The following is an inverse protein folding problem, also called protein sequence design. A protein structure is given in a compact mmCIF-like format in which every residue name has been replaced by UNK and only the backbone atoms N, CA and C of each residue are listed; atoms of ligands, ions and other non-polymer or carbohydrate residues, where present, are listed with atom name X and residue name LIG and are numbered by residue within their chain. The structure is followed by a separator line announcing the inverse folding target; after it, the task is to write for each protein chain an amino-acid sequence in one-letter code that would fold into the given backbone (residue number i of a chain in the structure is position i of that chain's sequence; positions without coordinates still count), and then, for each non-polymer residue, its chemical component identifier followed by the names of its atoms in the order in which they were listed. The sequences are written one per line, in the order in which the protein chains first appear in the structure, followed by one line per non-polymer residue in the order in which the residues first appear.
data_IF_034327182126
#
_entry.id   IF_034327182126
#
_cell.length_a   1.000
_cell.length_b   1.000
_cell.length_c   1.000
_cell.angle_alpha   90.00
_cell.angle_beta   90.00
_cell.angle_gamma   90.00
#
_symmetry.space_group_name_H-M   'P 1'
#
loop_
_entity.id
_entity.type
_entity.pdbx_description
1 polymer ?
#
# COMPACT_ATOMS: atom_id res chain seq x y z
N UNK A 1 20.78 30.28 -13.80
CA UNK A 1 20.10 29.44 -13.87
C UNK A 1 19.97 28.06 -12.45
N UNK A 2 18.67 28.51 -12.09
CA UNK A 2 18.00 27.64 -10.91
C UNK A 2 17.82 26.52 -10.83
N UNK A 3 18.68 25.73 -10.94
CA UNK A 3 18.14 23.95 -10.91
C UNK A 3 17.85 23.78 -9.71
N UNK A 4 16.67 23.85 -9.20
CA UNK A 4 15.98 23.37 -8.20
C UNK A 4 16.35 22.07 -7.50
N UNK A 5 17.29 22.05 -6.61
CA UNK A 5 17.77 20.03 -6.75
C UNK A 5 16.68 19.34 -5.79
N UNK A 6 15.04 19.54 -6.07
CA UNK A 6 14.45 19.13 -5.37
C UNK A 6 14.65 17.65 -5.80
N UNK A 7 14.71 16.61 -4.57
CA UNK A 7 14.20 15.07 -4.75
C UNK A 7 13.45 14.86 -5.75
N UNK A 8 13.71 13.60 -6.83
CA UNK A 8 12.99 13.50 -7.60
C UNK A 8 12.21 12.29 -7.08
N UNK A 9 10.87 12.41 -7.30
CA UNK A 9 9.91 11.42 -6.87
C UNK A 9 9.65 11.00 -8.04
N UNK A 10 9.77 9.58 -9.00
CA UNK A 10 9.39 9.09 -9.93
C UNK A 10 8.96 7.45 -9.71
N UNK A 11 8.04 7.24 -11.05
CA UNK A 11 7.48 5.97 -10.83
C UNK A 11 8.44 4.98 -11.28
N UNK A 12 8.80 3.67 -10.61
CA UNK A 12 9.31 3.05 -10.34
C UNK A 12 9.08 1.85 -11.04
N UNK A 13 10.29 0.98 -11.65
CA UNK A 13 9.84 0.04 -12.50
C UNK A 13 9.61 -1.02 -11.80
N UNK A 14 9.06 -2.01 -12.03
CA UNK A 14 9.26 -3.55 -11.05
C UNK A 14 10.11 -3.65 -10.70
N UNK A 15 11.73 -4.41 -11.34
CA UNK A 15 12.66 -4.51 -10.50
C UNK A 15 13.13 -3.51 -9.40
N UNK A 16 12.98 -2.57 -10.14
CA UNK A 16 13.65 -1.34 -8.82
C UNK A 16 12.18 -1.37 -7.36
N UNK A 17 11.24 -1.54 -7.79
CA UNK A 17 10.15 -1.79 -6.95
C UNK A 17 10.52 -3.27 -5.76
N UNK A 18 10.47 -4.31 -6.52
CA UNK A 18 11.19 -5.51 -6.24
C UNK A 18 12.51 -5.23 -4.98
N UNK A 19 13.46 -5.12 -5.50
CA UNK A 19 14.62 -4.04 -5.25
C UNK A 19 14.30 -3.40 -3.71
N UNK A 20 13.35 -2.51 -3.86
CA UNK A 20 12.86 -1.89 -2.68
C UNK A 20 12.50 -2.31 -1.74
N UNK A 21 11.63 -3.63 -2.24
CA UNK A 21 10.77 -4.57 -1.01
C UNK A 21 12.09 -5.43 -0.38
N UNK A 22 12.55 -5.43 -1.40
CA UNK A 22 13.87 -6.84 -0.70
C UNK A 22 14.60 -5.62 0.11
N UNK A 23 14.88 -5.19 0.28
CA UNK A 23 15.62 -4.20 1.32
C UNK A 23 15.27 -4.30 2.40
N UNK A 24 13.70 -3.52 2.37
CA UNK A 24 13.07 -3.04 3.31
C UNK A 24 12.89 -4.89 4.58
N UNK A 25 12.81 -5.56 4.13
CA UNK A 25 12.55 -6.66 4.52
C UNK A 25 13.46 -6.72 5.24
N UNK A 26 14.84 -6.93 4.56
CA UNK A 26 15.84 -7.37 5.30
C UNK A 26 16.38 -6.29 6.71
N UNK A 27 16.00 -5.21 6.68
CA UNK A 27 16.39 -4.02 7.45
C UNK A 27 14.86 -4.53 8.38
N UNK A 28 13.74 -4.59 8.35
CA UNK A 28 13.21 -5.10 9.29
C UNK A 28 12.99 -6.34 9.70
N UNK A 29 13.07 -7.42 8.81
CA UNK A 29 13.65 -8.77 9.58
C UNK A 29 15.40 -8.72 10.64
N UNK A 30 16.10 -7.61 10.02
CA UNK A 30 17.16 -7.90 11.35
C UNK A 30 16.69 -7.11 12.90
N UNK A 31 14.94 -6.49 12.80
CA UNK A 31 14.43 -6.15 14.00
C UNK A 31 13.16 -6.89 14.90
N UNK A 32 13.15 -7.89 13.97
CA UNK A 32 12.13 -8.93 13.95
C UNK A 32 10.70 -8.17 13.76
N UNK A 33 10.93 -6.83 13.47
CA UNK A 33 9.34 -6.47 12.92
C UNK A 33 8.35 -6.98 11.34
N UNK A 34 7.44 -7.76 12.17
CA UNK A 34 6.51 -7.97 11.45
C UNK A 34 5.90 -7.01 10.20
N UNK A 35 5.97 -6.92 8.80
CA UNK A 35 5.32 -6.20 8.08
C UNK A 35 4.29 -6.68 6.93
N UNK A 36 3.23 -5.78 6.49
CA UNK A 36 3.23 -6.20 5.05
C UNK A 36 2.89 -5.01 3.71
N UNK A 37 3.15 -5.25 2.61
CA UNK A 37 3.19 -4.25 1.71
C UNK A 37 1.69 -3.83 1.24
N UNK A 38 1.12 -2.81 1.52
CA UNK A 38 -0.11 -2.07 0.99
C UNK A 38 -0.05 -0.95 -0.52
N UNK A 39 -1.22 -0.73 -0.44
CA UNK A 39 -1.26 0.54 -1.43
C UNK A 39 -0.72 0.37 -2.83
N UNK A 40 0.04 1.28 -3.19
CA UNK A 40 0.47 1.19 -4.60
C UNK A 40 1.28 0.29 -5.36
N UNK A 41 2.71 0.05 -3.67
CA UNK A 41 3.82 -0.74 -3.91
C UNK A 41 2.54 -2.12 -3.87
N UNK A 42 1.84 -2.43 -3.24
CA UNK A 42 0.81 -3.91 -3.26
C UNK A 42 0.94 -3.98 -4.36
N UNK A 43 -0.26 -3.43 -4.82
CA UNK A 43 -1.11 -3.44 -6.07
C UNK A 43 0.14 -3.54 -7.39
N UNK A 44 1.24 -2.88 -7.65
CA UNK A 44 1.97 -3.38 -8.58
C UNK A 44 2.91 -5.00 -8.30
N UNK A 45 3.12 -5.40 -6.95
CA UNK A 45 3.64 -7.13 -6.76
C UNK A 45 2.17 -7.78 -6.95
N UNK A 46 0.81 -7.41 -6.76
CA UNK A 46 0.18 -8.68 -7.14
C UNK A 46 -0.02 -8.71 -8.68
N UNK A 47 -0.37 -7.64 -9.09
CA UNK A 47 -0.58 -7.82 -10.52
C UNK A 47 0.50 -8.34 -11.33
N UNK A 48 2.08 -8.24 -10.91
CA UNK A 48 2.63 -9.03 -11.28
C UNK A 48 3.11 -10.49 -11.21
N UNK A 49 2.06 -10.60 -9.75
CA UNK A 49 2.66 -12.07 -9.49
C UNK A 49 1.69 -12.73 -9.91
N UNK A 50 0.66 -12.38 -10.55
CA UNK A 50 -0.55 -12.91 -10.59
C UNK A 50 -0.67 -12.66 -12.27
N UNK A 51 0.42 -12.17 -13.44
CA UNK A 51 0.46 -11.99 -14.65
C UNK A 51 -0.43 -11.52 -14.93
N UNK A 52 -1.03 -10.44 -14.64
CA UNK A 52 -1.83 -9.46 -14.88
C UNK A 52 -0.71 -8.18 -16.19
N UNK A 53 -1.59 -8.33 -17.18
CA UNK A 53 -0.71 -7.75 -18.20
C UNK A 53 -1.49 -5.85 -17.47
N UNK A 54 -0.63 -4.98 -16.75
CA UNK A 54 -1.03 -3.63 -16.60
C UNK A 54 0.66 -2.52 -16.95
N UNK A 55 0.23 -1.33 -16.73
CA UNK A 55 0.93 -0.25 -17.06
C UNK A 55 1.28 0.33 -15.07
N UNK A 56 1.06 -0.08 -14.52
CA UNK A 56 0.26 0.33 -13.23
C UNK A 56 2.00 0.27 -12.38
N UNK A 57 2.57 1.58 -11.67
CA UNK A 57 3.65 1.67 -11.37
C UNK A 57 3.19 2.92 -10.02
N UNK A 58 4.02 2.66 -9.30
CA UNK A 58 3.84 3.78 -7.94
C UNK A 58 5.33 4.32 -7.52
N UNK A 59 5.28 5.74 -6.27
CA UNK A 59 6.33 5.93 -6.35
C UNK A 59 6.65 5.96 -4.96
N UNK A 60 6.33 5.28 -4.12
CA UNK A 60 6.20 5.13 -2.70
C UNK A 60 6.14 3.62 -2.24
N UNK A 61 6.66 3.27 -1.27
CA UNK A 61 6.27 2.30 -0.42
C UNK A 61 5.32 2.74 1.01
N UNK A 62 4.33 2.30 0.96
CA UNK A 62 2.87 2.05 1.76
C UNK A 62 3.24 0.12 2.29
N UNK A 63 3.01 0.75 4.28
CA UNK A 63 3.38 -0.97 4.52
C UNK A 63 2.13 -0.39 6.08
N UNK A 64 1.67 -1.33 6.49
CA UNK A 64 1.45 -2.08 8.11
C UNK A 64 2.31 -2.53 8.03
N UNK A 65 3.03 -2.40 9.80
CA UNK A 65 3.04 -3.04 10.81
C UNK A 65 2.85 -3.51 11.97
N UNK A 66 2.89 -4.15 12.64
CA UNK A 66 2.73 -5.23 14.04
C UNK A 66 3.81 -4.69 14.52
N UNK A 67 3.22 -2.95 15.31
CA UNK A 67 3.81 -3.05 16.82
C UNK A 67 3.88 -3.76 17.58
N UNK A 68 5.30 -3.61 18.08
CA UNK A 68 5.74 -4.31 19.39
C UNK A 68 5.65 -4.12 20.88
N UNK A 69 4.71 -4.46 21.39
CA UNK A 69 4.46 -3.94 22.74
C UNK A 69 4.91 -4.61 23.74
N UNK A 70 5.99 -5.86 23.54
CA UNK A 70 7.16 -6.10 24.51
C UNK A 70 8.17 -5.31 24.57
N UNK A 71 8.52 -4.36 23.96
CA UNK A 71 9.36 -3.59 24.25
C UNK A 71 9.03 -2.16 24.98
N UNK A 72 9.79 -2.08 25.93
CA UNK A 72 9.50 -0.56 26.86
C UNK A 72 10.44 0.43 26.25
N UNK A 73 10.02 1.95 25.71
CA UNK A 73 8.79 1.64 25.13
C UNK A 73 8.21 1.01 23.65
N UNK A 74 7.15 1.10 23.41
CA UNK A 74 6.57 0.21 22.14
C UNK A 74 7.67 0.52 21.21
N UNK A 75 7.67 -0.09 20.20
CA UNK A 75 7.76 -0.10 18.81
C UNK A 75 6.76 -0.07 18.11
N UNK A 76 6.82 0.92 17.32
CA UNK A 76 5.29 1.52 16.81
C UNK A 76 5.81 2.24 15.82
N UNK A 77 5.39 2.67 14.68
CA UNK A 77 5.65 3.01 13.16
C UNK A 77 6.32 4.63 13.08
N UNK A 78 6.26 5.27 13.97
CA UNK A 78 7.12 6.21 14.51
C UNK A 78 8.40 6.11 14.84
N UNK A 79 8.43 5.20 16.08
CA UNK A 79 9.89 5.19 16.82
C UNK A 79 10.42 4.08 15.98
N UNK A 80 10.26 2.94 14.98
CA UNK A 80 10.78 2.47 13.70
C UNK A 80 11.35 3.52 13.03
N UNK A 81 10.58 4.38 12.11
CA UNK A 81 10.60 5.25 11.19
C UNK A 81 12.20 6.23 12.13
N UNK A 82 12.23 6.59 12.70
CA UNK A 82 12.91 7.54 13.71
C UNK A 82 14.77 6.40 13.72
N UNK A 83 14.26 5.18 13.60
CA UNK A 83 15.33 4.49 14.13
C UNK A 83 15.79 4.21 13.01
N UNK A 84 14.98 3.68 12.37
CA UNK A 84 15.85 3.69 10.41
C UNK A 84 16.32 4.09 9.90
N UNK A 85 15.94 5.75 9.95
CA UNK A 85 16.94 7.18 9.75
C UNK A 85 18.62 6.79 10.69
N UNK A 86 18.50 6.45 11.89
CA UNK A 86 19.41 6.79 12.35
C UNK A 86 20.76 5.53 12.21
N UNK A 87 20.16 4.61 12.07
CA UNK A 87 21.36 3.50 11.81
C UNK A 87 21.40 2.81 10.50
N UNK A 88 20.50 3.46 9.20
CA UNK A 88 20.81 2.98 8.18
C UNK A 88 21.07 4.68 7.31
N UNK A 89 22.50 4.46 7.24
CA UNK A 89 22.93 6.01 6.29
C UNK A 89 22.52 5.79 4.54
N UNK A 90 21.71 4.56 4.11
CA UNK A 90 21.33 4.56 3.11
C UNK A 90 19.32 4.98 2.69
N UNK A 91 19.09 5.10 3.67
CA UNK A 91 17.87 6.04 4.41
C UNK A 91 17.69 7.55 4.52
N UNK A 92 17.28 8.26 4.10
CA UNK A 92 17.13 9.95 4.02
C UNK A 92 15.52 10.45 4.57
N UNK A 93 15.91 11.25 5.17
CA UNK A 93 14.45 11.76 5.59
C UNK A 93 13.93 13.14 4.31
N UNK A 94 12.79 12.90 3.87
CA UNK A 94 12.00 13.60 2.70
C UNK A 94 11.11 14.66 3.43
N UNK A 95 10.48 14.50 4.12
CA UNK A 95 9.30 15.34 4.22
C UNK A 95 9.59 15.01 6.13
N UNK A 96 8.93 15.85 6.77
CA UNK A 96 8.00 16.16 8.04
C UNK A 96 6.63 16.14 7.95
N UNK A 97 5.87 15.71 8.04
CA UNK A 97 4.40 15.42 7.67
C UNK A 97 3.78 16.51 9.07
N UNK A 98 3.30 18.12 8.17
CA UNK A 98 3.61 19.04 9.52
C UNK A 98 2.81 19.17 10.74
N UNK A 99 1.70 18.42 10.72
CA UNK A 99 0.70 17.87 11.72
C UNK A 99 1.11 16.94 12.72
N UNK A 100 1.88 16.00 12.24
CA UNK A 100 1.73 14.67 12.89
C UNK A 100 3.26 14.72 13.83
N UNK A 101 4.41 15.72 12.96
CA UNK A 101 5.66 16.32 13.03
C UNK A 101 6.56 14.47 12.17
N UNK A 102 5.68 13.81 11.68
CA UNK A 102 6.35 12.29 11.81
C UNK A 102 7.03 12.85 10.09
N UNK A 103 8.30 12.12 10.51
CA UNK A 103 9.55 12.08 9.43
C UNK A 103 9.62 10.93 8.53
N UNK A 104 9.26 10.97 7.23
CA UNK A 104 8.88 9.87 6.45
C UNK A 104 10.27 9.51 6.41
N UNK A 105 11.21 8.22 6.75
CA UNK A 105 12.14 7.59 5.77
C UNK A 105 12.02 6.95 4.23
N UNK A 106 13.06 7.63 3.91
CA UNK A 106 12.84 7.44 2.13
C UNK A 106 14.47 6.12 1.60
N UNK A 107 13.97 5.30 1.00
CA UNK A 107 15.16 4.40 0.12
C UNK A 107 15.46 5.61 -0.63
N UNK A 108 17.12 5.59 -1.28
CA UNK A 108 17.32 6.28 -2.86
C UNK A 108 17.94 5.16 -3.83
N UNK A 109 17.30 5.22 -4.66
CA UNK A 109 17.36 4.49 -6.07
C UNK A 109 17.92 5.30 -7.16
N UNK A 110 19.16 4.42 -7.74
CA UNK A 110 19.73 5.74 -8.69
C UNK A 110 19.66 4.41 -10.22
N UNK A 111 19.52 5.14 -10.79
CA UNK A 111 19.10 4.79 -12.34
C UNK A 111 20.62 5.56 -13.40
N UNK A 112 21.29 4.16 -13.56
CA UNK A 112 22.21 4.68 -14.76
C UNK A 112 21.55 5.26 -16.34
N UNK A 113 22.23 6.62 -16.73
CA UNK A 113 23.45 6.92 -16.71
C UNK A 113 22.67 8.28 -15.53
N UNK A 114 21.95 8.43 -14.82
CA UNK A 114 21.90 9.36 -14.00
C UNK A 114 21.99 9.38 -12.69
N UNK A 115 23.17 10.75 -12.35
CA UNK A 115 23.57 10.37 -10.73
C UNK A 115 23.09 10.70 -9.95
N UNK A 116 21.62 10.95 -10.15
CA UNK A 116 20.70 12.13 -8.95
C UNK A 116 19.97 10.62 -8.73
N UNK A 117 19.46 10.37 -7.23
CA UNK A 117 18.52 9.70 -6.87
C UNK A 117 17.16 9.93 -6.94
N UNK A 118 16.49 8.49 -7.54
CA UNK A 118 15.05 8.59 -7.11
C UNK A 118 15.26 8.87 -5.39
N UNK A 119 13.80 9.37 -5.38
CA UNK A 119 13.40 8.69 -3.60
C UNK A 119 12.16 8.70 -3.43
N UNK A 120 12.13 7.60 -2.52
CA UNK A 120 11.05 6.32 -2.42
C UNK A 120 10.93 6.48 -1.06
N UNK A 121 9.96 7.13 -0.75
CA UNK A 121 9.41 7.59 0.51
C UNK A 121 8.52 6.06 1.24
N UNK A 122 8.99 5.86 1.91
CA UNK A 122 8.25 4.85 3.01
C UNK A 122 7.48 5.23 3.64
N UNK A 123 6.00 5.06 3.43
CA UNK A 123 5.38 5.41 4.36
C UNK A 123 4.66 4.25 5.69
N UNK A 124 5.03 3.95 6.51
CA UNK A 124 5.07 3.12 7.76
C UNK A 124 3.53 3.60 8.67
N UNK A 125 2.65 2.20 8.88
CA UNK A 125 1.44 2.33 9.43
C UNK A 125 1.80 1.32 10.07
N UNK A 126 0.90 1.43 11.80
CA UNK A 126 0.27 0.46 12.22
C UNK A 126 -1.17 0.81 13.44
N UNK A 127 -1.45 -0.15 13.53
CA UNK A 127 -3.01 0.00 14.53
C UNK A 127 -2.94 0.42 15.67
N UNK A 128 -1.90 0.76 16.05
CA UNK A 128 -2.31 1.98 17.26
C UNK A 128 -2.01 3.06 17.09
N UNK A 129 -1.17 3.69 16.22
CA UNK A 129 -1.22 5.17 15.80
C UNK A 129 -2.58 5.16 15.23
N UNK A 130 -3.77 3.83 14.57
CA UNK A 130 -4.51 4.41 13.94
C UNK A 130 -6.12 3.44 14.05
N UNK A 131 -6.18 4.16 15.58
CA UNK A 131 -7.34 2.92 15.76
C UNK A 131 -8.68 2.99 15.38
N UNK A 132 -8.95 3.77 15.01
CA UNK A 132 -9.82 3.77 13.99
C UNK A 132 -9.96 3.35 12.63
N UNK A 133 -8.77 2.87 12.53
CA UNK A 133 -8.89 1.95 11.13
C UNK A 133 -8.69 0.24 11.62
N UNK A 134 -9.28 -0.38 11.96
CA UNK A 134 -9.22 -1.83 12.58
C UNK A 134 -8.40 -3.01 11.28
N UNK A 135 -8.85 -2.37 10.15
CA UNK A 135 -8.01 -2.69 8.62
C UNK A 135 -6.34 -2.66 8.98
N UNK A 136 -5.99 -1.82 9.33
CA UNK A 136 -4.75 -1.91 9.77
C UNK A 136 -3.77 -2.75 10.83
N UNK A 137 -4.82 -3.67 11.43
CA UNK A 137 -3.92 -4.32 12.12
C UNK A 137 -4.01 -5.90 11.52
N UNK A 138 -2.78 -6.18 11.33
CA UNK A 138 -2.19 -7.58 11.00
C UNK A 138 -2.78 -8.48 11.77
N UNK A 139 -2.80 -8.67 13.02
CA UNK A 139 -2.92 -9.56 13.69
C UNK A 139 -4.51 -10.22 13.69
N UNK A 140 -5.34 -9.40 12.90
CA UNK A 140 -6.63 -9.82 12.28
C UNK A 140 -6.79 -10.83 11.14
N UNK A 141 -7.33 -12.04 11.87
CA UNK A 141 -7.11 -12.98 10.21
C UNK A 141 -8.43 -12.14 9.28
N UNK A 142 -8.64 -11.52 9.23
CA UNK A 142 -9.82 -10.64 8.30
C UNK A 142 -8.24 -9.86 7.10
N UNK A 143 -7.65 -9.26 7.70
CA UNK A 143 -6.75 -8.75 7.29
C UNK A 143 -5.32 -9.16 6.50
N UNK A 144 -5.89 -10.73 5.99
CA UNK A 144 -5.14 -11.76 5.23
C UNK A 144 -4.41 -11.00 4.02
N UNK A 145 -2.61 -10.92 4.14
CA UNK A 145 -1.77 -11.53 3.66
C UNK A 145 -1.56 -12.32 2.21
N UNK A 146 -0.41 -12.26 1.20
CA UNK A 146 0.05 -13.30 0.48
C UNK A 146 1.25 -13.10 0.26
N UNK A 147 2.42 -14.23 0.40
CA UNK A 147 3.35 -14.08 0.01
C UNK A 147 4.00 -13.98 -1.17
N UNK A 148 4.90 -12.52 -1.58
CA UNK A 148 5.26 -12.67 -2.62
C UNK A 148 6.97 -12.16 -3.06
N UNK A 149 7.27 -13.89 -4.13
CA UNK A 149 8.72 -13.56 -4.14
C UNK A 149 9.17 -12.49 -4.83
N UNK A 150 10.43 -12.02 -4.22
CA UNK A 150 10.93 -10.16 -4.77
C UNK A 150 12.53 -10.51 -5.51
N UNK A 151 12.90 -11.64 -5.30
CA UNK A 151 14.36 -11.65 -6.20
C UNK A 151 15.42 -12.57 -4.97
N UNK A 152 15.99 -13.32 -4.70
CA UNK A 152 17.13 -13.42 -4.23
C UNK A 152 16.95 -14.67 -3.71
N UNK A 153 15.69 -15.26 -3.84
CA UNK A 153 14.57 -16.02 -2.27
C UNK A 153 14.47 -15.44 -1.51
N UNK A 154 14.19 -14.16 -1.35
CA UNK A 154 13.70 -13.36 -0.54
C UNK A 154 11.56 -13.14 -0.96
N UNK A 155 10.91 -13.55 0.04
CA UNK A 155 9.39 -13.15 -0.14
C UNK A 155 9.30 -12.35 1.31
N UNK A 156 7.98 -11.26 0.65
CA UNK A 156 7.92 -10.48 1.25
C UNK A 156 6.53 -10.48 1.36
N UNK A 157 5.70 -9.90 2.42
CA UNK A 157 4.47 -10.29 2.54
C UNK A 157 3.46 -8.86 1.81
N UNK A 158 1.88 -9.17 1.39
CA UNK A 158 1.46 -8.19 0.63
C UNK A 158 0.59 -8.49 1.51
N UNK A 159 -0.55 -6.89 1.47
CA UNK A 159 -2.18 -7.12 2.19
C UNK A 159 -2.46 -7.52 0.35
N UNK A 160 -3.80 -8.73 0.93
CA UNK A 160 -4.09 -9.96 -0.38
C UNK A 160 -4.96 -8.78 -1.49
N UNK A 161 -4.86 -9.19 -2.28
CA UNK A 161 -5.90 -8.66 -3.42
C UNK A 161 -7.78 -8.21 -2.83
N UNK A 162 -7.98 -9.52 -2.47
CA UNK A 162 -9.51 -8.92 -1.44
C UNK A 162 -9.30 -7.42 -0.64
N UNK A 163 -8.34 -7.46 0.46
CA UNK A 163 -8.15 -6.85 0.93
C UNK A 163 -7.94 -5.41 0.40
N UNK A 164 -7.24 -5.02 -0.56
CA UNK A 164 -6.92 -3.92 -1.09
C UNK A 164 -7.65 -3.51 -2.12
N UNK A 165 -8.60 -4.75 -3.26
CA UNK A 165 -9.72 -4.16 -3.36
C UNK A 165 -10.76 -3.60 -2.73
N UNK A 166 -10.70 -3.77 -1.17
CA UNK A 166 -12.02 -3.55 0.01
C UNK A 166 -11.66 -1.81 -0.06
N UNK A 167 -10.09 -1.59 0.23
CA UNK A 167 -9.69 -0.05 0.66
C UNK A 167 -9.95 0.42 -0.69
N UNK A 168 -9.88 0.12 -1.51
CA UNK A 168 -9.60 0.68 -2.71
C UNK A 168 -11.01 1.72 -3.18
N UNK A 169 -12.17 0.46 -3.26
CA UNK A 169 -13.74 0.72 -3.16
C UNK A 169 -13.79 2.27 -2.01
N UNK A 170 -12.89 2.19 -1.46
CA UNK A 170 -13.35 3.09 0.15
C UNK A 170 -12.60 4.52 -0.63
N UNK A 171 -11.29 4.22 -0.63
CA UNK A 171 -10.15 5.56 -1.28
C UNK A 171 -11.07 6.27 -2.13
N UNK A 172 -11.61 5.65 -3.18
CA UNK A 172 -11.80 6.50 -4.49
C UNK A 172 -12.78 7.25 -3.70
N UNK A 173 -14.39 6.60 -3.46
CA UNK A 173 -15.07 7.19 -2.56
C UNK A 173 -14.52 8.85 -1.44
N UNK A 174 -13.48 8.50 -0.93
CA UNK A 174 -13.14 9.26 0.31
C UNK A 174 -12.24 10.54 -0.92
N UNK A 175 -12.10 10.23 -1.83
CA UNK A 175 -10.93 10.88 -2.72
C UNK A 175 -11.39 11.55 -4.08
N UNK A 176 -13.04 11.19 -3.90
CA UNK A 176 -13.57 12.28 -5.01
C UNK A 176 -13.38 13.04 -5.54
N UNK A 177 -13.24 13.42 -6.97
CA UNK A 177 -13.06 14.49 -7.76
C UNK A 177 -11.37 14.60 -7.80
N UNK A 178 -10.37 13.65 -7.41
CA UNK A 178 -8.89 13.97 -7.43
C UNK A 178 -8.45 12.82 -8.13
N UNK A 179 -6.80 13.23 -8.86
CA UNK A 179 -6.18 12.14 -9.44
C UNK A 179 -6.27 10.98 -8.88
N UNK A 180 -6.13 10.60 -7.58
CA UNK A 180 -5.81 9.52 -7.24
C UNK A 180 -6.82 8.71 -7.10
N UNK A 181 -8.02 9.08 -6.90
CA UNK A 181 -9.21 8.58 -7.59
C UNK A 181 -9.31 7.75 -8.66
N UNK A 182 -8.77 8.31 -9.64
CA UNK A 182 -9.05 7.26 -11.19
C UNK A 182 -7.48 5.92 -10.55
N UNK A 183 -6.76 6.59 -10.36
CA UNK A 183 -5.94 4.95 -9.66
C UNK A 183 -6.49 4.04 -8.87
N UNK A 184 -7.52 4.68 -8.06
CA UNK A 184 -8.01 3.54 -7.15
C UNK A 184 -8.95 2.84 -8.07
N UNK A 185 -9.92 3.39 -8.44
CA UNK A 185 -10.54 2.85 -9.82
C UNK A 185 -9.97 1.63 -10.22
N UNK A 186 -8.83 2.23 -11.28
CA UNK A 186 -8.17 1.07 -12.17
C UNK A 186 -7.76 0.40 -11.20
N UNK A 187 -7.36 0.48 -10.07
CA UNK A 187 -6.61 -0.95 -9.29
C UNK A 187 -7.95 -1.67 -8.84
N UNK A 188 -8.88 -1.20 -8.96
CA UNK A 188 -10.08 -2.11 -8.29
C UNK A 188 -10.05 -3.18 -9.49
N UNK A 189 -10.74 -2.75 -10.80
CA UNK A 189 -10.58 -2.67 -11.80
C UNK A 189 -9.59 -4.67 -11.91
N UNK A 190 -8.10 -4.37 -12.00
CA UNK A 190 -7.34 -5.30 -12.48
C UNK A 190 -7.36 -5.83 -11.41
N UNK A 191 -7.87 -5.61 -10.26
CA UNK A 191 -7.35 -6.78 -8.78
C UNK A 191 -8.60 -7.71 -9.09
N UNK A 192 -9.95 -7.13 -9.39
CA UNK A 192 -11.40 -7.73 -9.03
C UNK A 192 -10.76 -9.33 -9.77
N UNK A 193 -10.33 -9.47 -10.75
CA UNK A 193 -10.29 -11.21 -11.41
C UNK A 193 -10.19 -12.03 -10.59
N UNK A 194 -8.61 -11.57 -9.41
CA UNK A 194 -8.14 -12.22 -8.36
C UNK A 194 -8.69 -12.31 -7.18
N UNK A 195 -9.63 -12.23 -7.02
CA UNK A 195 -10.69 -11.81 -6.17
C UNK A 195 -11.61 -13.82 -6.15
N UNK A 196 -12.20 -14.32 -5.25
CA UNK A 196 -12.67 -15.39 -5.25
C UNK A 196 -14.43 -14.92 -5.07
N UNK A 197 -15.25 -15.39 -5.78
CA UNK A 197 -16.44 -15.13 -5.89
C UNK A 197 -16.92 -14.72 -4.19
N UNK A 198 -17.88 -13.55 -4.10
CA UNK A 198 -18.52 -13.22 -2.71
C UNK A 198 -17.30 -12.86 -1.71
N UNK A 199 -16.02 -13.03 -1.55
CA UNK A 199 -14.79 -13.14 -1.33
C UNK A 199 -14.98 -11.51 -0.09
N UNK A 200 -16.00 -10.19 -0.61
CA UNK A 200 -16.17 -9.07 -0.10
C UNK A 200 -17.76 -8.80 0.69
N UNK A 201 -17.62 -8.65 2.08
CA UNK A 201 -19.46 -8.43 2.56
C UNK A 201 -19.24 -7.42 3.18
N UNK A 202 -20.05 -6.44 2.25
CA UNK A 202 -20.21 -4.87 2.62
C UNK A 202 -21.92 -4.57 3.48
N UNK A 203 -21.96 -4.39 4.56
CA UNK A 203 -23.16 -4.35 4.78
C UNK A 203 -22.82 -2.89 5.95
N UNK A 204 -22.00 -2.27 6.50
CA UNK A 204 -22.05 -0.75 6.69
C UNK A 204 -22.35 0.17 5.63
N UNK A 205 -23.27 1.33 5.70
CA UNK A 205 -23.27 2.22 5.33
C UNK A 205 -22.43 2.66 4.27
N UNK A 206 -21.48 3.19 5.14
CA UNK A 206 -19.74 3.78 4.05
C UNK A 206 -19.08 2.91 3.24
N UNK A 207 -19.54 1.78 3.46
CA UNK A 207 -19.04 0.29 2.10
C UNK A 207 -20.03 0.36 0.76
N UNK A 208 -21.18 0.67 1.71
CA UNK A 208 -22.35 0.70 0.64
C UNK A 208 -22.31 1.85 -0.56
N UNK A 209 -22.10 3.15 -0.03
CA UNK A 209 -22.28 4.34 -0.34
C UNK A 209 -21.08 4.38 -1.55
N UNK A 210 -19.78 3.96 -0.93
CA UNK A 210 -18.90 3.63 -1.78
C UNK A 210 -18.86 2.51 -2.89
N UNK A 211 -19.51 1.42 -2.86
CA UNK A 211 -19.88 0.79 -3.44
C UNK A 211 -21.08 1.27 -4.38
N UNK A 212 -21.82 2.02 -4.32
CA UNK A 212 -22.42 2.97 -5.17
C UNK A 212 -21.57 4.06 -6.27
N UNK A 213 -20.96 4.57 -5.37
CA UNK A 213 -20.10 5.49 -6.12
C UNK A 213 -19.22 4.79 -6.94
N UNK A 214 -18.48 3.80 -6.81
CA UNK A 214 -17.91 2.86 -7.91
C UNK A 214 -18.64 3.07 -9.10
N UNK A 215 -20.11 2.18 -8.88
CA UNK A 215 -20.95 2.03 -9.76
C UNK A 215 -21.57 3.15 -10.57
N UNK A 216 -21.35 4.35 -10.15
CA UNK A 216 -21.59 5.12 -10.56
C UNK A 216 -20.63 5.83 -11.73
N UNK A 217 -19.41 5.46 -11.45
CA UNK A 217 -18.38 6.00 -12.02
C UNK A 217 -17.91 5.09 -13.34
N UNK A 218 -18.00 3.72 -12.86
CA UNK A 218 -18.03 2.70 -14.03
C UNK A 218 -18.99 1.63 -13.94
N UNK A 219 -20.01 2.04 -14.42
CA UNK A 219 -21.20 1.37 -14.53
C UNK A 219 -20.43 0.00 -14.61
N UNK A 220 -19.71 -0.16 -15.93
CA UNK A 220 -19.38 -1.78 -16.85
C UNK A 220 -18.81 -2.45 -15.74
N UNK A 221 -18.20 -2.47 -14.29
CA UNK A 221 -17.51 -3.30 -13.41
C UNK A 221 -18.82 -3.90 -12.66
N UNK A 222 -20.41 -3.18 -13.00
CA UNK A 222 -21.04 -3.96 -11.79
C UNK A 222 -21.60 -5.30 -12.09
N UNK A 223 -21.36 -6.00 -13.26
CA UNK A 223 -21.23 -7.52 -13.29
C UNK A 223 -20.52 -8.40 -12.15
N UNK A 224 -19.01 -7.90 -12.32
CA UNK A 224 -17.98 -8.48 -11.69
C UNK A 224 -18.27 -8.15 -10.57
N UNK A 225 -18.36 -6.52 -9.98
CA UNK A 225 -18.31 -6.41 -8.82
C UNK A 225 -19.80 -7.01 -8.48
N UNK A 226 -20.56 -7.16 -8.65
CA UNK A 226 -21.69 -7.95 -8.09
C UNK A 226 -21.49 -9.90 -7.87
N UNK A 227 -20.58 -10.64 -8.65
CA UNK A 227 -19.95 -11.47 -8.33
C UNK A 227 -18.66 -11.81 -7.19
N UNK A 228 -18.22 -10.78 -6.77
CA UNK A 228 -16.88 -10.50 -6.05
C UNK A 228 -17.62 -10.11 -4.84
N UNK A 229 -18.43 -8.94 -4.32
CA UNK A 229 -19.12 -8.61 -3.34
C UNK A 229 -20.77 -8.78 -3.02
N UNK A 230 -20.63 -9.39 -1.93
CA UNK A 230 -22.01 -9.37 -0.98
C UNK A 230 -22.44 -8.12 -0.81
N UNK A 231 -23.40 -7.18 -1.70
CA UNK A 231 -24.19 -6.12 -0.67
C UNK A 231 -25.57 -6.26 -1.50
N UNK A 232 -26.62 -6.75 -0.52
CA UNK A 232 -27.88 -6.94 -0.77
C UNK A 232 -28.70 -5.48 -1.25
N UNK A 233 -28.15 -4.65 -0.19
CA UNK A 233 -28.91 -3.04 -0.32
C UNK A 233 -27.93 -2.38 -1.80
N UNK A 234 -27.36 -2.78 -2.43
CA UNK A 234 -26.86 -2.07 -3.74
C UNK A 234 -27.29 -3.17 -5.06
N UNK A 235 -26.83 -4.42 -5.10
CA UNK A 235 -27.29 -5.41 -5.49
C UNK A 235 -28.95 -5.80 -5.94
N UNK A 236 -29.11 -5.98 -5.04
CA UNK A 236 -30.79 -6.37 -5.05
C UNK A 236 -31.98 -5.55 -4.61
N UNK A 237 -31.64 -4.14 -4.78
CA UNK A 237 -32.53 -3.16 -4.20
C UNK A 237 -32.99 -2.33 -5.48
#
# INVERSE_FOLDING_TARGET
MSTTNSPRREPLSLLELQDCARRINTIFAQRGVAFALMGGAGCCLLLDYYQVTTNRATTDLDMLMVPDKAQTPTLDAERLSKLLQKEHQDLIVTSIQEITLYETPALQVYREPDPRPIIVDLEIFDSQAWPGRPQYDLTDPDNNTVSIPVGDGVEVLVMSPRWIVREKILTAYGRKGGMKERSDLEDVEALLPLLNDHALVFEKQDDIDALKYVLKKDPELEPDLRKKIKCPAVFEA
#
